data_IF_615045779500
#
_entry.id   IF_615045779500
#
_cell.length_a   1.000
_cell.length_b   1.000
_cell.length_c   1.000
_cell.angle_alpha   90.00
_cell.angle_beta   90.00
_cell.angle_gamma   90.00
#
_symmetry.space_group_name_H-M   'P 1'
#
loop_
_entity.id
_entity.type
_entity.pdbx_description
1 polymer ?
#
# COMPACT_ATOMS: atom_id res chain seq x y z
N UNK A 1 64.76 7.89 22.03
CA UNK A 1 65.19 6.33 21.97
C UNK A 1 63.41 5.58 21.78
N UNK A 2 62.84 6.08 20.48
CA UNK A 2 63.55 5.08 19.35
C UNK A 2 62.79 3.54 19.64
N UNK A 3 61.61 3.24 18.49
CA UNK A 3 61.34 2.74 16.98
C UNK A 3 59.67 2.69 16.55
N UNK A 4 59.23 3.58 16.04
CA UNK A 4 57.99 3.14 15.04
C UNK A 4 57.85 1.82 14.41
N UNK A 5 57.05 1.16 14.44
CA UNK A 5 56.10 0.49 13.32
C UNK A 5 54.56 0.52 12.70
N UNK A 6 54.68 1.76 11.84
CA UNK A 6 53.56 1.28 10.84
C UNK A 6 54.05 0.11 10.05
N UNK A 7 53.09 -0.72 9.71
CA UNK A 7 53.06 -1.62 8.06
C UNK A 7 51.79 -1.57 7.98
N UNK A 8 50.92 -1.18 6.53
CA UNK A 8 50.15 -1.49 5.63
C UNK A 8 50.41 -3.08 4.97
N UNK A 9 49.01 -3.48 4.98
CA UNK A 9 49.04 -4.60 3.64
C UNK A 9 47.89 -4.93 3.24
N UNK A 10 47.49 -3.94 2.49
CA UNK A 10 46.34 -3.61 1.82
C UNK A 10 46.40 -4.92 0.44
N UNK A 11 45.86 -6.20 -0.18
CA UNK A 11 45.95 -6.77 -1.57
C UNK A 11 44.77 -7.72 -1.38
N UNK A 12 43.81 -7.14 -2.35
CA UNK A 12 42.37 -7.99 -2.31
C UNK A 12 42.83 -9.36 -3.95
N UNK A 13 42.50 -10.24 -3.67
CA UNK A 13 41.68 -10.11 -4.75
C UNK A 13 40.03 -10.84 -4.36
N UNK A 14 39.32 -9.93 -5.52
CA UNK A 14 38.08 -9.78 -6.13
C UNK A 14 37.89 -11.62 -6.33
N UNK A 15 37.10 -12.10 -6.02
CA UNK A 15 36.24 -12.91 -6.72
C UNK A 15 34.45 -12.90 -6.95
N UNK A 16 34.64 -11.81 -7.97
CA UNK A 16 33.11 -11.84 -9.03
C UNK A 16 33.05 -13.32 -9.42
N UNK A 17 31.73 -14.06 -8.85
CA UNK A 17 31.00 -14.82 -9.82
C UNK A 17 29.60 -14.32 -10.08
N UNK A 18 29.66 -13.71 -10.92
CA UNK A 18 28.33 -13.55 -11.98
C UNK A 18 27.57 -14.88 -12.39
N UNK A 19 26.27 -15.14 -11.68
CA UNK A 19 25.25 -16.12 -12.45
C UNK A 19 24.50 -15.42 -13.52
N UNK A 20 25.17 -15.22 -14.82
CA UNK A 20 24.39 -14.40 -15.78
C UNK A 20 23.02 -15.80 -15.87
N UNK A 21 21.84 -15.15 -15.63
CA UNK A 21 20.44 -15.51 -15.80
C UNK A 21 20.12 -15.21 -17.08
N UNK A 22 20.65 -16.03 -18.39
CA UNK A 22 19.97 -14.99 -20.08
C UNK A 22 18.13 -14.76 -19.62
N UNK A 23 18.14 -13.65 -20.61
CA UNK A 23 17.07 -13.15 -21.15
C UNK A 23 16.34 -13.86 -21.96
N UNK A 24 15.14 -14.64 -21.69
CA UNK A 24 14.43 -15.01 -23.17
C UNK A 24 13.79 -14.47 -23.97
N UNK A 25 14.00 -13.87 -24.98
CA UNK A 25 13.33 -13.03 -25.38
C UNK A 25 11.97 -13.37 -26.21
N UNK A 26 10.75 -13.17 -26.22
CA UNK A 26 9.77 -13.13 -26.28
C UNK A 26 9.32 -12.29 -27.08
N UNK A 27 9.55 -12.07 -28.56
CA UNK A 27 8.93 -11.11 -29.38
C UNK A 27 7.31 -10.40 -29.12
N UNK A 28 6.98 -9.60 -29.96
CA UNK A 28 5.55 -8.99 -29.51
C UNK A 28 4.65 -9.42 -31.01
N UNK A 29 3.85 -9.84 -30.65
CA UNK A 29 3.02 -10.74 -31.88
C UNK A 29 1.82 -9.15 -32.17
N UNK A 30 2.34 -8.89 -33.21
CA UNK A 30 1.28 -7.77 -34.45
C UNK A 30 0.22 -8.59 -35.01
N UNK A 31 -0.51 -8.75 -34.94
CA UNK A 31 -2.07 -9.25 -36.09
C UNK A 31 -1.89 -8.16 -36.68
N UNK A 32 -2.09 -8.49 -37.86
CA UNK A 32 -2.73 -8.07 -39.69
C UNK A 32 -2.94 -9.51 -40.92
N UNK A 33 -4.18 -9.81 -40.55
CA UNK A 33 -5.24 -9.73 -41.70
C UNK A 33 -5.13 -11.04 -43.37
N UNK A 34 -5.58 -11.76 -43.21
CA UNK A 34 -6.15 -12.12 -44.33
C UNK A 34 -5.70 -12.81 -45.68
N UNK A 35 -6.20 -14.13 -45.78
CA UNK A 35 -6.03 -14.26 -47.79
C UNK A 35 -5.42 -15.89 -48.21
N UNK A 36 -6.84 -16.72 -48.09
CA UNK A 36 -7.02 -17.37 -49.61
C UNK A 36 -6.08 -18.99 -49.93
N UNK A 37 -7.06 -19.70 -50.07
CA UNK A 37 -6.95 -20.94 -50.84
C UNK A 37 -6.02 -22.15 -50.61
N UNK A 38 -6.12 -22.96 -50.74
CA UNK A 38 -6.64 -24.85 -51.06
C UNK A 38 -5.57 -25.23 -51.20
N UNK A 39 -5.23 -26.89 -51.47
CA UNK A 39 -6.21 -28.32 -51.76
C UNK A 39 -5.47 -29.16 -50.88
N UNK A 40 -6.36 -30.33 -50.83
CA UNK A 40 -6.29 -31.81 -49.95
C UNK A 40 -4.96 -32.68 -50.04
N UNK A 41 -5.34 -34.37 -50.23
CA UNK A 41 -5.55 -34.78 -48.90
C UNK A 41 -4.35 -35.73 -48.25
N UNK A 42 -4.84 -36.33 -47.22
CA UNK A 42 -4.04 -37.54 -46.52
C UNK A 42 -3.63 -38.58 -46.61
N UNK A 43 -2.81 -39.58 -45.88
CA UNK A 43 -3.78 -40.72 -46.21
C UNK A 43 -3.36 -41.03 -45.02
N UNK A 44 -4.50 -41.84 -43.75
CA UNK A 44 -5.02 -43.25 -43.24
C UNK A 44 -3.92 -43.51 -42.74
N UNK A 45 -4.27 -43.56 -41.16
CA UNK A 45 -4.29 -44.82 -40.60
C UNK A 45 -5.12 -44.94 -38.96
N UNK A 46 -5.89 -45.90 -39.16
CA UNK A 46 -6.88 -46.07 -37.72
C UNK A 46 -6.08 -46.51 -36.79
N UNK A 47 -5.79 -47.02 -35.67
CA UNK A 47 -6.06 -47.40 -34.59
C UNK A 47 -6.45 -47.42 -33.32
N UNK A 48 -7.69 -47.90 -33.20
CA UNK A 48 -8.03 -48.38 -31.80
C UNK A 48 -9.21 -47.33 -30.95
N UNK A 49 -9.98 -47.21 -30.95
CA UNK A 49 -11.29 -46.95 -30.03
C UNK A 49 -10.62 -47.81 -28.94
N UNK A 50 -10.74 -47.23 -27.27
CA UNK A 50 -11.34 -47.89 -25.75
C UNK A 50 -11.83 -47.32 -25.28
N UNK A 51 -13.04 -47.53 -24.96
CA UNK A 51 -14.33 -47.00 -24.34
C UNK A 51 -14.45 -47.27 -23.15
N UNK A 52 -13.26 -46.87 -22.43
CA UNK A 52 -13.66 -46.99 -21.15
C UNK A 52 -12.92 -45.93 -20.16
N UNK A 53 -12.57 -44.16 -20.52
CA UNK A 53 -12.82 -43.31 -19.40
C UNK A 53 -13.99 -42.33 -19.39
N UNK A 54 -15.01 -43.12 -18.38
CA UNK A 54 -15.95 -42.10 -17.85
C UNK A 54 -14.56 -41.12 -16.65
N UNK A 55 -14.66 -39.90 -17.94
CA UNK A 55 -13.95 -38.74 -17.18
C UNK A 55 -14.89 -38.32 -16.28
N UNK A 56 -14.40 -38.65 -14.71
CA UNK A 56 -15.22 -38.57 -13.52
C UNK A 56 -14.52 -36.64 -13.72
N UNK A 57 -15.67 -35.33 -14.32
CA UNK A 57 -15.39 -34.49 -13.85
C UNK A 57 -15.35 -34.47 -12.72
N UNK A 58 -14.41 -34.16 -11.77
CA UNK A 58 -14.55 -33.47 -10.34
C UNK A 58 -15.01 -31.99 -10.53
N UNK A 59 -16.39 -31.99 -9.88
CA UNK A 59 -16.95 -30.74 -9.69
C UNK A 59 -15.60 -29.57 -9.34
N UNK A 60 -15.44 -28.68 -10.30
CA UNK A 60 -14.55 -27.42 -9.79
C UNK A 60 -15.06 -27.26 -8.61
N UNK A 61 -13.84 -27.34 -8.02
CA UNK A 61 -14.75 -26.91 -6.26
C UNK A 61 -14.42 -25.30 -6.35
N UNK A 62 -15.38 -24.67 -6.17
CA UNK A 62 -15.58 -22.79 -6.11
C UNK A 62 -15.69 -22.53 -4.73
N UNK A 63 -14.70 -21.70 -4.72
CA UNK A 63 -14.68 -21.14 -3.40
C UNK A 63 -15.55 -19.74 -3.18
N UNK A 64 -16.98 -19.99 -1.97
CA UNK A 64 -17.76 -18.74 -1.95
C UNK A 64 -16.74 -18.05 -1.05
N UNK A 65 -16.92 -16.56 -1.92
CA UNK A 65 -15.90 -15.27 -0.80
C UNK A 65 -17.14 -14.25 -0.10
N UNK A 66 -17.31 -14.75 1.36
CA UNK A 66 -18.22 -14.48 2.39
C UNK A 66 -17.21 -12.93 2.70
N UNK A 67 -17.95 -11.85 2.96
CA UNK A 67 -18.06 -10.52 3.31
C UNK A 67 -17.59 -11.11 4.87
N UNK A 68 -16.78 -9.91 5.65
CA UNK A 68 -16.98 -10.09 6.55
C UNK A 68 -17.86 -9.97 7.93
N UNK A 69 -18.79 -9.08 7.91
CA UNK A 69 -19.99 -8.70 8.27
C UNK A 69 -21.31 -9.52 8.15
N UNK A 70 -21.04 -10.82 7.04
CA UNK A 70 -21.95 -11.74 6.83
C UNK A 70 -21.05 -13.50 7.00
N UNK A 71 -19.90 -12.95 7.98
CA UNK A 71 -19.50 -14.30 8.55
C UNK A 71 -20.51 -15.06 9.62
N UNK A 72 -21.04 -16.22 9.76
CA UNK A 72 -21.25 -16.53 11.06
C UNK A 72 -20.79 -17.49 11.76
N UNK A 73 -20.70 -17.65 12.95
CA UNK A 73 -20.06 -18.49 13.93
C UNK A 73 -19.91 -19.60 13.83
N UNK A 74 -18.65 -20.32 14.26
CA UNK A 74 -18.32 -21.41 14.43
C UNK A 74 -19.17 -21.93 15.58
N UNK A 75 -19.70 -23.32 14.60
CA UNK A 75 -20.22 -23.94 15.73
C UNK A 75 -19.63 -24.75 17.00
N UNK A 76 -18.07 -25.48 17.03
CA UNK A 76 -17.71 -25.93 18.24
C UNK A 76 -15.87 -25.07 18.16
N UNK A 77 -16.08 -23.89 18.50
CA UNK A 77 -14.83 -22.71 18.95
C UNK A 77 -13.47 -23.65 19.05
N UNK A 78 -13.57 -24.92 20.13
CA UNK A 78 -13.00 -25.34 20.67
C UNK A 78 -11.97 -26.30 19.45
N UNK A 79 -12.87 -27.10 19.27
CA UNK A 79 -12.47 -28.20 17.81
C UNK A 79 -11.78 -27.36 16.50
N UNK A 80 -12.74 -26.24 16.19
CA UNK A 80 -12.09 -25.41 15.36
C UNK A 80 -10.65 -25.04 15.72
N UNK A 81 -10.51 -24.08 16.58
CA UNK A 81 -9.34 -23.79 17.21
C UNK A 81 -7.97 -25.05 17.73
N UNK A 82 -8.11 -26.13 17.88
CA UNK A 82 -7.31 -27.32 17.88
C UNK A 82 -7.13 -27.59 16.46
N UNK A 83 -7.59 -27.39 15.40
CA UNK A 83 -7.25 -27.89 14.15
C UNK A 83 -7.03 -26.93 12.96
N UNK A 84 -7.48 -26.04 13.27
CA UNK A 84 -6.91 -24.51 12.27
C UNK A 84 -5.61 -24.70 12.19
N UNK A 85 -4.69 -24.80 12.64
CA UNK A 85 -3.43 -24.42 12.76
C UNK A 85 -2.70 -25.73 11.60
N UNK A 86 -3.35 -26.88 11.80
CA UNK A 86 -3.11 -27.81 10.73
C UNK A 86 -3.72 -28.02 9.56
N UNK A 87 -5.15 -27.53 9.62
CA UNK A 87 -5.91 -26.96 8.44
C UNK A 87 -5.26 -25.75 7.76
N UNK A 88 -4.39 -24.88 7.93
CA UNK A 88 -3.92 -23.99 7.26
C UNK A 88 -2.02 -24.45 6.65
N UNK A 89 -1.65 -25.82 7.06
CA UNK A 89 -0.23 -26.02 6.69
C UNK A 89 -0.78 -27.50 6.10
N UNK A 90 -2.42 -27.45 5.81
CA UNK A 90 -2.65 -28.40 4.40
C UNK A 90 -1.70 -28.57 2.89
N UNK A 91 -1.70 -29.53 2.28
CA UNK A 91 -0.95 -29.33 1.23
C UNK A 91 -2.77 -29.34 0.03
N UNK A 92 -3.68 -29.59 0.42
CA UNK A 92 -5.00 -29.56 -0.07
C UNK A 92 -5.33 -28.20 0.44
N UNK A 93 -5.52 -27.12 -0.97
CA UNK A 93 -6.02 -25.67 -0.90
C UNK A 93 -7.05 -25.37 -0.50
N UNK A 94 -8.06 -26.43 -0.98
CA UNK A 94 -9.42 -26.49 -0.30
C UNK A 94 -9.79 -26.44 1.33
N UNK A 95 -9.14 -27.35 2.01
CA UNK A 95 -8.73 -27.53 3.37
C UNK A 95 -8.20 -26.23 3.68
N UNK A 96 -6.88 -25.56 3.33
CA UNK A 96 -6.41 -24.37 3.76
C UNK A 96 -7.11 -23.06 3.78
N UNK A 97 -7.86 -23.07 2.47
CA UNK A 97 -9.31 -21.86 2.43
C UNK A 97 -10.51 -22.04 3.48
N UNK A 98 -10.44 -23.74 3.75
CA UNK A 98 -11.61 -23.75 4.85
C UNK A 98 -10.78 -23.16 6.21
N UNK A 99 -9.85 -23.76 6.43
CA UNK A 99 -9.12 -23.17 7.47
C UNK A 99 -8.74 -21.35 7.96
N UNK A 100 -8.31 -20.80 6.51
CA UNK A 100 -8.71 -19.29 6.72
C UNK A 100 -9.75 -18.79 6.47
N UNK A 101 -10.88 -18.94 6.34
CA UNK A 101 -12.25 -19.01 6.91
C UNK A 101 -12.61 -19.35 8.02
N UNK A 102 -12.53 -20.27 8.92
CA UNK A 102 -12.08 -20.49 10.19
C UNK A 102 -11.29 -19.66 10.77
N UNK A 103 -9.69 -19.21 10.64
CA UNK A 103 -9.36 -17.74 11.24
C UNK A 103 -10.24 -16.57 10.90
N UNK A 104 -11.14 -16.27 10.17
CA UNK A 104 -11.73 -15.05 9.87
C UNK A 104 -13.18 -15.35 10.78
N UNK A 105 -13.76 -16.42 11.16
CA UNK A 105 -14.61 -16.35 12.27
C UNK A 105 -14.31 -16.31 13.31
N UNK A 106 -13.32 -16.62 13.74
CA UNK A 106 -12.73 -17.02 15.19
C UNK A 106 -12.30 -15.62 15.50
N UNK A 107 -11.63 -14.51 14.69
CA UNK A 107 -10.90 -13.47 14.97
C UNK A 107 -12.25 -12.68 15.34
N UNK A 108 -13.52 -12.81 14.68
CA UNK A 108 -14.61 -12.11 14.81
C UNK A 108 -15.35 -12.39 15.49
N UNK A 109 -15.23 -13.93 16.06
CA UNK A 109 -16.72 -14.13 17.69
C UNK A 109 -15.56 -14.56 18.33
N UNK A 110 -14.50 -15.32 18.14
CA UNK A 110 -13.92 -15.83 19.75
C UNK A 110 -12.31 -15.39 19.68
N UNK A 111 -12.22 -13.84 19.33
CA UNK A 111 -11.15 -13.00 19.41
C UNK A 111 -9.75 -13.64 20.63
N UNK A 112 -10.54 -13.46 21.68
CA UNK A 112 -9.63 -13.19 22.86
C UNK A 112 -8.90 -15.08 23.01
N UNK A 113 -9.57 -16.05 22.28
CA UNK A 113 -9.13 -17.72 22.31
C UNK A 113 -8.24 -17.49 21.36
N UNK A 114 -8.53 -16.79 19.99
CA UNK A 114 -7.39 -16.69 18.85
C UNK A 114 -6.24 -15.88 18.85
N UNK A 115 -6.46 -14.63 19.88
CA UNK A 115 -4.95 -14.29 19.96
C UNK A 115 -4.03 -14.67 20.39
N UNK A 116 -4.09 -16.09 21.63
CA UNK A 116 -2.81 -16.77 21.90
C UNK A 116 -2.60 -17.93 20.73
N UNK A 117 -3.03 -17.90 19.67
CA UNK A 117 -2.47 -18.49 18.52
C UNK A 117 -2.04 -17.55 17.21
N UNK A 118 -2.50 -16.44 17.65
CA UNK A 118 -1.81 -15.81 16.36
C UNK A 118 -0.33 -15.59 16.18
N UNK A 119 0.62 -16.12 16.93
CA UNK A 119 1.94 -16.37 16.40
C UNK A 119 2.25 -17.30 15.54
N UNK A 120 1.48 -17.99 16.24
CA UNK A 120 1.73 -19.62 15.14
C UNK A 120 0.54 -19.36 13.19
N UNK A 121 -0.75 -18.73 13.67
CA UNK A 121 -1.03 -18.83 12.31
C UNK A 121 -0.85 -17.64 11.42
N UNK A 122 -0.10 -16.18 12.23
CA UNK A 122 0.07 -15.63 11.13
C UNK A 122 1.36 -16.11 9.85
N UNK A 123 2.08 -16.79 10.73
CA UNK A 123 3.24 -17.49 9.20
C UNK A 123 2.33 -17.76 8.45
N UNK A 124 1.52 -18.81 9.09
CA UNK A 124 0.95 -19.62 7.77
C UNK A 124 0.01 -18.95 6.65
N UNK A 125 -1.04 -17.86 7.65
CA UNK A 125 -1.36 -17.15 6.78
C UNK A 125 -0.55 -16.29 5.73
N UNK A 126 0.47 -15.90 6.00
CA UNK A 126 1.75 -15.43 5.18
C UNK A 126 2.13 -16.40 3.94
N UNK A 127 2.27 -17.11 4.31
CA UNK A 127 2.06 -18.56 3.50
C UNK A 127 1.37 -19.14 2.34
N UNK A 128 0.03 -19.02 3.00
CA UNK A 128 -1.18 -18.79 1.89
C UNK A 128 -1.27 -17.43 1.24
N UNK A 129 -1.01 -16.02 1.61
CA UNK A 129 -0.73 -15.89 0.47
C UNK A 129 0.62 -15.91 -0.70
N UNK A 130 1.54 -16.35 -0.37
CA UNK A 130 2.39 -16.97 -0.95
C UNK A 130 1.99 -17.43 -2.41
N UNK A 131 0.56 -18.39 -1.93
CA UNK A 131 0.14 -19.69 -2.46
C UNK A 131 -0.20 -19.22 -4.44
N UNK A 132 0.35 -19.68 -5.20
CA UNK A 132 -0.05 -19.91 -6.72
C UNK A 132 -1.35 -19.91 -6.78
N UNK A 133 -1.94 -20.26 -5.89
CA UNK A 133 -4.04 -20.31 -6.04
C UNK A 133 -4.13 -19.12 -5.81
N UNK A 134 -4.49 -17.77 -6.55
CA UNK A 134 -5.37 -17.18 -6.41
C UNK A 134 -6.42 -17.18 -5.38
N UNK A 135 -7.21 -18.75 -5.39
CA UNK A 135 -8.43 -18.81 -4.21
C UNK A 135 -8.04 -18.78 -2.98
N UNK A 136 -6.91 -19.30 -2.88
CA UNK A 136 -6.25 -19.14 -1.62
C UNK A 136 -5.42 -18.12 -1.06
N UNK A 137 -4.89 -17.29 -1.67
CA UNK A 137 -4.04 -15.88 -2.34
C UNK A 137 -5.34 -14.95 -1.64
N UNK A 138 -6.61 -15.36 -2.32
CA UNK A 138 -7.60 -13.61 -2.05
C UNK A 138 -8.13 -13.93 -0.70
N UNK A 139 -8.31 -15.41 -0.49
CA UNK A 139 -8.99 -15.85 1.06
C UNK A 139 -8.22 -14.92 1.97
N UNK A 140 -6.33 -15.58 1.97
CA UNK A 140 -5.61 -15.32 2.82
C UNK A 140 -5.32 -13.23 3.12
N UNK A 141 -5.65 -12.75 1.65
CA UNK A 141 -5.74 -11.42 1.79
C UNK A 141 -7.28 -11.23 2.60
N UNK A 142 -8.64 -11.46 2.34
CA UNK A 142 -9.66 -11.03 3.43
C UNK A 142 -9.91 -12.02 5.08
N UNK A 143 -8.65 -12.73 5.18
CA UNK A 143 -8.23 -13.23 6.49
C UNK A 143 -7.20 -12.52 7.13
N UNK A 144 -6.61 -11.62 6.32
CA UNK A 144 -5.74 -10.15 6.72
C UNK A 144 -6.21 -8.94 6.70
N UNK A 145 -7.32 -9.05 6.28
CA UNK A 145 -8.32 -7.71 6.53
C UNK A 145 -9.00 -8.24 8.10
N UNK A 146 -9.38 -9.23 8.08
CA UNK A 146 -9.85 -9.36 9.29
C UNK A 146 -9.13 -9.41 11.07
N UNK A 147 -7.97 -9.92 10.15
CA UNK A 147 -6.99 -9.94 11.57
C UNK A 147 -6.75 -8.52 11.82
N UNK A 148 -6.24 -7.93 10.89
CA UNK A 148 -5.97 -6.24 11.62
C UNK A 148 -7.31 -5.50 12.41
N UNK A 149 -8.94 -5.78 11.69
CA UNK A 149 -9.62 -5.32 12.45
C UNK A 149 -10.06 -5.63 13.95
N UNK A 150 -9.82 -7.04 13.97
CA UNK A 150 -9.89 -7.92 15.10
C UNK A 150 -8.88 -7.24 16.27
N UNK A 151 -7.41 -7.54 16.10
CA UNK A 151 -6.44 -7.39 17.37
C UNK A 151 -5.90 -6.01 16.77
N UNK A 152 -5.65 -4.93 15.78
CA UNK A 152 -5.20 -3.64 16.31
C UNK A 152 -3.70 -3.81 16.38
N UNK A 153 -3.52 -3.52 17.72
CA UNK A 153 -1.83 -2.89 17.75
C UNK A 153 -1.31 -4.59 18.44
N UNK A 154 -2.52 -5.11 18.49
CA UNK A 154 -1.85 -6.54 19.28
C UNK A 154 -0.40 -7.32 18.20
N UNK A 155 -0.81 -7.21 16.92
CA UNK A 155 -0.03 -7.65 16.34
C UNK A 155 0.85 -7.18 15.24
N UNK A 156 1.57 -6.16 15.99
CA UNK A 156 2.37 -4.57 15.55
C UNK A 156 3.86 -5.54 15.49
N UNK A 157 4.54 -6.64 16.11
CA UNK A 157 5.23 -7.44 16.11
C UNK A 157 5.51 -8.52 15.22
N UNK A 158 4.20 -8.95 14.70
CA UNK A 158 4.07 -9.98 13.28
C UNK A 158 3.67 -8.90 12.22
N UNK A 159 3.15 -7.35 11.75
CA UNK A 159 3.05 -7.23 11.16
C UNK A 159 4.08 -7.18 10.10
N UNK A 160 5.52 -7.05 10.00
CA UNK A 160 6.20 -7.18 8.90
C UNK A 160 5.93 -7.98 7.89
N UNK A 161 5.83 -9.08 7.91
CA UNK A 161 5.61 -10.25 6.90
C UNK A 161 4.16 -10.11 6.32
N UNK A 162 3.32 -9.98 6.96
CA UNK A 162 1.69 -9.63 6.48
C UNK A 162 1.87 -8.49 5.42
N UNK A 163 2.51 -7.46 5.61
CA UNK A 163 2.14 -5.76 5.41
C UNK A 163 3.40 -6.55 3.80
N UNK A 164 4.60 -6.71 3.71
CA UNK A 164 5.47 -6.72 2.83
C UNK A 164 4.98 -7.59 1.89
N UNK A 165 4.05 -9.00 2.15
CA UNK A 165 2.85 -9.83 1.74
C UNK A 165 1.84 -9.17 0.73
N UNK A 166 1.24 -8.05 1.74
CA UNK A 166 0.12 -7.57 0.56
C UNK A 166 0.33 -6.19 -0.20
N UNK A 167 1.56 -5.34 0.10
CA UNK A 167 2.31 -4.93 -0.84
C UNK A 167 2.38 -5.14 -2.05
N UNK A 168 2.91 -6.58 -1.71
CA UNK A 168 3.21 -7.33 -3.07
C UNK A 168 2.51 -7.67 -3.98
N UNK A 169 0.88 -8.41 -3.25
CA UNK A 169 -0.29 -8.77 -3.78
C UNK A 169 -1.14 -7.96 -4.38
N UNK A 170 -1.19 -6.29 -3.61
CA UNK A 170 -1.39 -5.45 -4.20
C UNK A 170 -0.84 -4.48 -5.68
N UNK A 171 0.26 -5.22 -5.85
CA UNK A 171 1.00 -4.89 -7.16
C UNK A 171 1.12 -5.54 -8.10
N UNK A 172 0.57 -6.53 -8.13
CA UNK A 172 -0.04 -7.48 -9.80
C UNK A 172 -1.39 -6.95 -10.40
N UNK A 173 -1.13 -7.36 -11.59
CA UNK A 173 -1.91 -7.39 -12.10
C UNK A 173 -3.55 -8.08 -12.41
N UNK A 174 -3.22 -8.80 -11.14
CA UNK A 174 -5.21 -9.94 -11.30
C UNK A 174 -5.39 -9.05 -10.50
N UNK A 175 -6.17 -8.60 -10.99
CA UNK A 175 -7.39 -7.59 -10.54
C UNK A 175 -7.79 -8.44 -8.97
N UNK A 176 -8.44 -9.23 -9.37
CA UNK A 176 -9.08 -10.03 -8.42
C UNK A 176 -8.71 -10.55 -6.53
N UNK A 177 -7.19 -10.71 -7.27
CA UNK A 177 -6.62 -10.59 -5.33
C UNK A 177 -5.86 -9.44 -5.38
N UNK A 178 -5.81 -8.21 -6.24
CA UNK A 178 -5.05 -6.95 -6.25
C UNK A 178 -6.05 -6.22 -5.04
N UNK A 179 -7.34 -6.40 -5.74
CA UNK A 179 -8.49 -5.66 -4.83
C UNK A 179 -8.32 -5.80 -3.42
N UNK A 180 -8.56 -7.43 -3.34
CA UNK A 180 -8.57 -7.69 -1.86
C UNK A 180 -7.41 -7.42 -1.19
N UNK A 181 -6.35 -7.72 -1.17
CA UNK A 181 -5.15 -7.41 -0.91
C UNK A 181 -5.14 -5.98 -0.86
N UNK A 182 -5.36 -4.86 -1.04
CA UNK A 182 -6.02 -3.43 -1.32
C UNK A 182 -7.17 -3.01 -0.16
N UNK A 183 -8.06 -3.93 -0.07
CA UNK A 183 -8.65 -4.11 1.20
C UNK A 183 -8.78 -4.17 2.31
N UNK A 184 -7.74 -5.42 2.55
CA UNK A 184 -7.07 -5.39 3.47
C UNK A 184 -5.92 -4.30 4.17
N UNK A 185 -4.96 -3.69 2.90
CA UNK A 185 -3.78 -2.43 3.80
C UNK A 185 -4.40 -1.50 3.82
N UNK A 186 -6.40 -1.35 3.40
CA UNK A 186 -6.87 -0.33 3.55
C UNK A 186 -7.61 -0.29 5.24
N UNK A 187 -8.05 -2.04 5.57
CA UNK A 187 -8.51 -1.89 6.84
C UNK A 187 -7.04 -1.81 8.19
N UNK A 188 -5.17 -2.61 7.50
CA UNK A 188 -4.85 -2.28 8.40
C UNK A 188 -4.43 -1.05 9.03
N UNK A 189 -4.43 0.16 7.66
CA UNK A 189 -4.71 1.62 7.74
C UNK A 189 -5.68 2.25 8.27
N UNK A 190 -6.42 1.44 8.52
CA UNK A 190 -7.91 1.74 9.36
C UNK A 190 -7.81 1.86 11.33
N UNK A 191 -7.31 0.12 11.53
CA UNK A 191 -7.36 -0.13 12.57
C UNK A 191 -5.77 -0.27 13.63
N UNK A 192 -4.92 -0.64 12.75
CA UNK A 192 -3.65 -0.18 13.46
C UNK A 192 -3.09 0.89 13.54
N UNK A 193 -2.55 1.45 14.79
CA UNK A 193 -2.35 2.74 15.50
C UNK A 193 -1.45 3.04 14.06
N UNK A 194 -1.52 4.61 13.58
CA UNK A 194 -0.34 5.35 12.88
C UNK A 194 1.25 4.94 13.25
N UNK A 195 1.00 5.43 14.76
CA UNK A 195 2.72 5.76 15.34
C UNK A 195 3.14 4.15 15.19
N UNK A 196 2.70 3.37 15.52
CA UNK A 196 3.00 1.75 15.07
C UNK A 196 3.44 1.45 13.80
N UNK A 197 3.04 2.39 12.72
CA UNK A 197 2.50 1.80 11.81
C UNK A 197 3.38 2.84 10.48
N UNK A 198 3.64 3.54 10.62
CA UNK A 198 4.35 4.46 9.91
C UNK A 198 5.64 4.06 9.98
N UNK A 199 6.41 3.64 11.09
CA UNK A 199 8.02 3.25 10.79
C UNK A 199 8.01 1.90 10.02
N UNK A 200 6.87 1.06 10.06
CA UNK A 200 6.60 -0.44 9.35
C UNK A 200 6.87 0.03 8.01
N UNK A 201 6.17 1.46 7.40
CA UNK A 201 6.13 1.64 6.14
C UNK A 201 7.21 2.47 5.24
N UNK A 202 8.06 3.10 6.59
CA UNK A 202 9.10 3.59 5.74
C UNK A 202 10.14 3.31 4.88
N UNK A 203 10.85 1.63 5.26
CA UNK A 203 11.25 0.87 4.23
C UNK A 203 10.55 0.80 2.82
N UNK A 204 9.04 0.77 2.73
CA UNK A 204 8.48 0.42 1.72
C UNK A 204 7.88 1.37 0.91
N UNK A 205 8.30 2.32 1.59
CA UNK A 205 8.35 3.99 0.81
C UNK A 205 9.96 4.29 -0.07
N UNK A 206 10.25 3.56 -0.10
CA UNK A 206 12.48 3.16 -0.66
C UNK A 206 12.26 2.23 -1.52
N UNK A 207 11.36 1.23 -1.51
CA UNK A 207 11.00 -0.02 -2.30
C UNK A 207 12.08 0.26 -3.58
N UNK A 208 12.18 -0.89 -4.20
CA UNK A 208 13.26 -0.61 -5.68
C UNK A 208 12.18 -0.87 -6.58
N UNK A 209 10.94 -1.59 -6.38
CA UNK A 209 9.49 -1.66 -6.80
C UNK A 209 8.72 -0.34 -6.94
N UNK A 210 8.69 0.20 -8.07
CA UNK A 210 7.33 1.48 -7.99
C UNK A 210 6.34 1.08 -7.88
N UNK A 211 5.78 0.03 -7.92
CA UNK A 211 4.17 0.02 -7.67
C UNK A 211 4.04 -0.41 -6.35
N UNK A 212 5.15 -0.54 -5.63
CA UNK A 212 5.17 -1.61 -4.29
C UNK A 212 5.15 -0.02 -3.24
N UNK A 213 6.00 1.03 -3.96
CA UNK A 213 6.09 2.00 -3.74
C UNK A 213 4.92 2.99 -3.67
N UNK A 214 3.82 2.64 -4.37
CA UNK A 214 2.74 3.74 -4.80
C UNK A 214 2.36 2.93 -3.34
N UNK A 215 1.86 1.86 -3.51
CA UNK A 215 1.26 1.32 -2.50
C UNK A 215 1.11 1.68 -1.26
N UNK A 216 2.39 2.01 -1.12
CA UNK A 216 2.85 2.04 0.39
C UNK A 216 2.74 3.93 0.90
N UNK A 217 2.63 4.39 -0.36
CA UNK A 217 2.80 6.20 -0.20
C UNK A 217 1.26 6.19 -0.43
N UNK A 218 -0.31 5.12 -0.44
CA UNK A 218 -1.43 5.32 -0.43
C UNK A 218 -1.89 4.74 1.10
N UNK A 219 -0.76 3.91 2.27
CA UNK A 219 -1.14 3.79 2.72
C UNK A 219 -0.43 4.66 3.95
N UNK A 220 1.04 5.29 3.78
CA UNK A 220 1.26 6.64 4.14
C UNK A 220 0.64 7.73 4.06
N UNK A 221 -0.23 8.03 3.31
CA UNK A 221 -1.63 9.20 3.06
C UNK A 221 -2.84 8.89 3.45
N UNK A 222 -3.02 7.70 4.01
CA UNK A 222 -4.29 7.54 5.11
C UNK A 222 -4.11 7.44 6.47
N UNK A 223 -2.78 7.08 6.89
CA UNK A 223 -2.31 6.72 8.29
C UNK A 223 -1.89 8.08 8.88
N UNK A 224 -1.45 9.16 7.80
CA UNK A 224 -0.70 10.54 8.29
C UNK A 224 -2.24 11.31 9.09
N UNK A 225 -3.11 11.58 8.35
CA UNK A 225 -4.08 12.01 8.75
C UNK A 225 -4.66 11.68 10.31
N UNK A 226 -5.04 10.79 10.46
CA UNK A 226 -5.09 9.87 11.74
C UNK A 226 -4.28 9.76 12.93
N UNK A 227 -3.35 10.47 12.55
CA UNK A 227 -2.60 11.11 14.09
C UNK A 227 -2.77 12.05 14.41
N UNK A 228 -3.41 13.24 13.81
CA UNK A 228 -4.52 14.35 14.49
C UNK A 228 -2.90 15.80 14.15
N UNK A 229 -3.60 16.50 14.81
CA UNK A 229 -2.58 18.03 15.00
C UNK A 229 -1.41 17.48 15.83
N UNK A 230 -1.54 16.89 17.57
CA UNK A 230 -0.87 16.38 18.20
C UNK A 230 -0.04 15.05 17.92
N UNK A 231 -0.61 14.68 17.06
CA UNK A 231 0.02 13.09 17.21
C UNK A 231 1.03 13.51 15.79
N UNK A 232 0.70 14.73 14.68
CA UNK A 232 1.80 14.65 13.45
C UNK A 232 3.05 15.67 14.33
N UNK A 233 2.56 16.58 15.79
CA UNK A 233 3.42 16.83 16.23
C UNK A 233 4.70 16.30 17.11
N UNK A 234 4.26 15.08 17.55
CA UNK A 234 4.66 14.31 18.50
C UNK A 234 5.77 13.64 17.73
N UNK A 235 5.20 13.00 16.52
CA UNK A 235 5.85 11.89 15.45
C UNK A 235 7.12 12.40 14.85
N UNK A 236 6.90 14.24 14.78
CA UNK A 236 7.97 15.10 14.04
C UNK A 236 7.49 15.72 12.51
N UNK A 237 6.37 16.64 12.51
CA UNK A 237 5.95 16.90 11.11
C UNK A 237 7.40 16.79 9.84
N UNK A 238 8.50 17.22 10.62
CA UNK A 238 9.83 17.39 9.56
C UNK A 238 10.47 16.13 9.09
N UNK A 239 9.78 14.79 9.84
CA UNK A 239 10.00 13.74 8.93
C UNK A 239 8.62 13.14 8.31
N UNK A 240 7.60 13.58 8.46
CA UNK A 240 6.55 13.19 7.73
C UNK A 240 6.94 14.12 6.25
N UNK A 241 7.21 15.32 6.10
CA UNK A 241 7.51 16.21 4.94
C UNK A 241 8.62 15.80 3.94
N UNK A 242 9.48 15.13 4.63
CA UNK A 242 10.76 14.43 3.74
C UNK A 242 10.39 13.31 3.43
N UNK A 243 9.50 12.53 4.05
CA UNK A 243 9.06 11.15 3.69
C UNK A 243 7.92 11.63 2.48
N UNK A 244 6.98 11.86 2.44
CA UNK A 244 6.31 12.24 1.72
C UNK A 244 7.16 13.15 0.47
N UNK A 245 8.03 14.52 0.68
CA UNK A 245 8.61 14.73 -0.49
C UNK A 245 9.51 13.81 -1.34
N UNK A 246 9.97 12.81 -0.74
CA UNK A 246 10.73 11.88 -1.37
C UNK A 246 9.40 11.28 -2.31
N UNK A 247 8.64 11.01 -2.13
CA UNK A 247 7.59 10.83 -3.28
C UNK A 247 7.03 11.52 -4.60
N UNK A 248 7.20 12.84 -4.48
CA UNK A 248 6.78 13.48 -5.22
C UNK A 248 7.78 13.81 -6.64
N UNK A 249 8.58 12.95 -6.42
CA UNK A 249 9.45 12.36 -8.03
C UNK A 249 9.53 10.77 -8.57
N UNK A 250 8.39 10.34 -7.59
CA UNK A 250 8.01 8.92 -8.26
C UNK A 250 7.52 8.38 -9.24
N UNK A 251 8.10 7.48 -10.13
CA UNK A 251 7.40 7.27 -11.25
C UNK A 251 6.19 6.96 -11.38
N UNK A 252 5.41 6.55 -10.24
CA UNK A 252 3.64 6.40 -10.38
C UNK A 252 3.41 7.39 -9.94
N UNK A 253 2.10 7.57 -10.80
CA UNK A 253 1.29 8.84 -10.74
C UNK A 253 0.55 9.06 -8.93
N UNK A 254 0.13 7.14 -8.63
CA UNK A 254 -0.04 7.12 -7.95
C UNK A 254 0.60 7.56 -6.18
N UNK A 255 1.90 7.37 -6.54
CA UNK A 255 2.76 7.90 -5.70
C UNK A 255 3.01 9.06 -5.00
N UNK A 256 3.11 10.07 -6.30
CA UNK A 256 2.80 11.11 -6.40
C UNK A 256 1.82 12.11 -5.88
N UNK A 257 0.59 11.24 -6.44
CA UNK A 257 -0.64 11.62 -5.62
C UNK A 257 -0.69 11.41 -4.24
N UNK A 258 -0.75 10.18 -3.76
CA UNK A 258 -0.75 10.24 -2.31
C UNK A 258 0.02 10.81 -1.44
N UNK A 259 1.36 11.42 -2.35
CA UNK A 259 2.05 12.35 -1.32
C UNK A 259 1.56 13.73 -1.02
N UNK A 260 1.73 13.99 -2.32
CA UNK A 260 1.15 16.04 -2.36
C UNK A 260 -0.54 16.13 -1.56
N UNK A 261 -1.69 14.66 -1.60
CA UNK A 261 -2.42 14.95 -0.53
C UNK A 261 -1.67 14.99 1.15
N UNK A 262 -0.53 14.39 1.24
CA UNK A 262 -0.31 14.62 2.61
C UNK A 262 0.84 15.98 2.93
N UNK A 263 0.83 16.15 2.07
CA UNK A 263 1.94 17.55 2.06
C UNK A 263 0.60 18.67 2.05
N UNK A 264 -0.60 18.66 1.59
CA UNK A 264 -1.07 19.75 1.55
C UNK A 264 -1.93 19.31 3.24
N UNK A 265 -2.17 18.25 3.89
CA UNK A 265 -2.25 18.24 4.92
C UNK A 265 -1.58 18.96 6.15
N UNK A 266 -0.20 18.49 5.90
CA UNK A 266 1.44 18.40 6.56
C UNK A 266 1.31 20.48 6.98
N UNK A 267 0.94 20.71 5.35
CA UNK A 267 0.75 22.67 5.40
C UNK A 267 0.08 22.75 6.14
N UNK A 268 -1.32 22.40 6.11
CA UNK A 268 -2.80 23.03 7.29
C UNK A 268 -2.38 22.87 8.56
N UNK A 269 -1.79 22.01 8.84
CA UNK A 269 -1.00 21.80 10.51
C UNK A 269 -0.20 22.71 10.88
N UNK A 270 0.93 22.78 10.03
CA UNK A 270 1.80 23.78 10.15
C UNK A 270 1.43 25.21 10.53
N UNK A 271 0.46 25.46 9.63
CA UNK A 271 0.47 27.24 9.59
C UNK A 271 -0.71 27.29 10.45
N UNK A 272 -1.33 26.61 10.87
CA UNK A 272 -2.58 26.51 12.42
C UNK A 272 -1.37 26.98 13.64
N UNK A 273 -0.67 25.68 13.34
CA UNK A 273 0.73 25.72 14.56
C UNK A 273 1.30 26.92 14.91
N UNK A 274 1.22 28.04 13.63
CA UNK A 274 2.59 29.12 13.63
C UNK A 274 1.54 29.99 13.07
N UNK A 275 0.48 30.66 13.17
CA UNK A 275 -0.02 31.72 12.76
C UNK A 275 0.50 33.02 12.55
N UNK A 276 0.94 33.27 11.18
CA UNK A 276 1.36 34.34 10.76
C UNK A 276 0.30 35.30 11.11
N UNK A 277 0.81 36.34 12.02
CA UNK A 277 -0.31 37.62 12.40
C UNK A 277 -0.03 38.56 10.79
N UNK A 278 -0.98 37.99 10.16
CA UNK A 278 -1.14 39.14 9.33
C UNK A 278 -1.65 40.44 9.81
N UNK A 279 -1.06 41.69 9.78
CA UNK A 279 -0.97 43.06 10.29
C UNK A 279 -2.29 43.57 9.42
N UNK A 280 -3.16 43.58 9.10
CA UNK A 280 -4.41 43.99 8.69
C UNK A 280 -5.00 45.20 9.69
N UNK A 281 -4.10 45.78 9.92
CA UNK A 281 -4.60 47.48 10.30
C UNK A 281 -3.70 49.02 9.66
N UNK A 282 -4.14 48.85 7.92
CA UNK A 282 -3.35 50.22 7.60
C UNK A 282 -4.05 51.35 8.29
N UNK A 283 -4.01 51.88 9.57
CA UNK A 283 -3.99 52.63 9.43
C UNK A 283 -2.85 53.68 10.14
N UNK A 284 -2.34 54.84 9.57
CA UNK A 284 -1.16 55.30 9.58
C UNK A 284 -1.14 56.40 10.88
N UNK A 285 -0.61 55.88 11.90
CA UNK A 285 0.02 57.18 12.48
C UNK A 285 1.24 56.38 13.59
N UNK A 286 2.24 57.45 13.56
CA UNK A 286 3.34 57.01 14.64
C UNK A 286 4.18 55.91 15.52
N UNK A 287 5.19 55.92 14.68
CA UNK A 287 6.43 54.89 15.71
C UNK A 287 6.91 55.35 17.09
N UNK A 288 7.87 55.25 17.79
CA UNK A 288 8.13 54.30 17.87
C UNK A 288 8.77 53.71 19.07
N UNK A 289 8.46 51.87 19.04
CA UNK A 289 9.46 50.92 20.38
C UNK A 289 10.11 49.83 20.30
N UNK A 290 10.76 49.10 20.03
CA UNK A 290 11.00 47.54 19.18
C UNK A 290 10.48 46.71 20.44
N UNK A 291 9.58 45.91 19.52
CA UNK A 291 9.74 44.05 20.16
C UNK A 291 9.89 43.79 18.92
N UNK A 292 11.46 42.78 18.57
CA UNK A 292 11.36 41.90 17.69
C UNK A 292 10.71 40.68 18.21
N UNK A 293 9.41 40.64 17.46
CA UNK A 293 8.42 39.70 17.70
C UNK A 293 9.09 38.72 16.69
N UNK A 294 9.56 37.76 17.03
CA UNK A 294 10.29 36.23 16.04
C UNK A 294 9.64 36.40 14.50
N UNK A 295 10.33 36.62 13.74
CA UNK A 295 9.45 36.28 12.19
C UNK A 295 8.91 34.51 12.25
N UNK A 296 7.76 34.37 12.20
CA UNK A 296 7.37 33.37 12.23
C UNK A 296 7.86 32.44 11.43
N UNK A 297 8.49 31.28 11.65
CA UNK A 297 9.04 30.41 10.60
C UNK A 297 8.10 29.88 9.78
N UNK A 298 7.88 30.80 8.52
CA UNK A 298 7.33 30.60 7.70
C UNK A 298 7.22 28.80 6.87
N UNK A 299 6.25 28.20 6.47
CA UNK A 299 6.11 26.87 5.50
C UNK A 299 7.33 26.85 4.70
N UNK A 300 7.74 28.00 3.81
CA UNK A 300 8.80 27.87 3.04
C UNK A 300 10.10 27.69 3.72
N UNK A 301 10.27 28.74 4.82
CA UNK A 301 11.70 28.88 5.58
C UNK A 301 11.79 27.60 5.95
N UNK A 302 10.31 26.57 6.65
CA UNK A 302 10.34 25.21 7.23
C UNK A 302 11.20 24.39 6.53
N UNK A 303 10.57 24.31 4.97
CA UNK A 303 10.64 23.37 3.99
C UNK A 303 12.05 23.41 3.50
N UNK A 304 12.45 24.86 3.56
CA UNK A 304 14.17 24.94 2.85
C UNK A 304 14.97 24.76 4.22
N UNK A 305 14.47 24.93 4.91
CA UNK A 305 15.79 24.13 6.46
C UNK A 305 15.88 22.43 6.18
N UNK A 306 14.39 21.63 6.23
CA UNK A 306 14.54 20.61 6.47
C UNK A 306 14.62 19.41 4.97
N UNK A 307 14.42 20.09 4.12
CA UNK A 307 14.78 19.66 2.59
C UNK A 307 15.80 20.06 1.60
N UNK A 308 16.25 19.39 0.88
CA UNK A 308 17.29 19.69 -0.66
C UNK A 308 16.57 20.72 -1.19
N UNK A 309 17.13 21.59 -2.01
CA UNK A 309 16.70 23.26 -2.62
C UNK A 309 15.72 22.21 -3.37
N UNK A 310 16.15 21.14 -4.18
CA UNK A 310 15.14 20.67 -5.35
C UNK A 310 13.34 20.21 -4.68
N UNK A 311 13.72 19.42 -3.35
CA UNK A 311 12.84 18.70 -2.52
C UNK A 311 12.09 19.99 -2.31
N UNK A 312 12.58 21.01 -1.82
CA UNK A 312 11.94 22.07 -1.41
C UNK A 312 11.19 22.80 -2.34
N UNK A 313 11.68 22.51 -2.79
CA UNK A 313 11.17 23.63 -4.70
C UNK A 313 9.60 22.61 -4.72
N UNK A 314 9.74 21.77 -4.58
CA UNK A 314 8.89 20.23 -5.35
C UNK A 314 7.82 20.57 -4.53
N UNK A 315 7.61 20.34 -2.85
CA UNK A 315 6.92 20.74 -1.93
C UNK A 315 6.13 22.35 -2.00
N UNK A 316 6.87 23.29 -2.25
CA UNK A 316 6.35 24.52 -2.39
C UNK A 316 5.64 24.75 -3.42
N UNK A 317 5.59 23.85 -4.94
CA UNK A 317 5.01 24.09 -5.88
C UNK A 317 3.70 23.24 -5.53
N UNK A 318 3.26 22.47 -4.87
CA UNK A 318 1.99 21.50 -4.23
C UNK A 318 1.62 22.33 -3.43
N UNK A 319 2.11 23.01 -2.58
CA UNK A 319 1.49 23.81 -1.73
C UNK A 319 1.24 25.37 -1.57
N UNK A 320 1.83 25.72 -2.58
CA UNK A 320 1.37 27.30 -2.88
C UNK A 320 0.33 27.21 -4.10
N UNK A 321 0.25 26.32 -5.03
CA UNK A 321 -1.28 26.26 -5.79
C UNK A 321 -2.51 26.80 -5.17
N UNK A 322 -2.92 26.36 -3.30
CA UNK A 322 -4.02 26.72 -2.90
C UNK A 322 -4.64 28.15 -2.03
N UNK A 323 -3.25 29.13 -2.56
CA UNK A 323 -3.92 30.09 -2.46
C UNK A 323 -4.94 31.25 -3.14
N UNK A 324 -5.36 30.46 -4.23
CA UNK A 324 -6.15 30.99 -4.69
C UNK A 324 -7.26 31.07 -4.26
N UNK A 325 -8.57 32.17 -3.65
CA UNK A 325 -10.02 32.03 -3.58
C UNK A 325 -10.61 31.87 -4.24
N UNK A 326 -11.29 30.61 -4.18
CA UNK A 326 -12.65 30.69 -5.12
C UNK A 326 -13.01 31.99 -5.76
N UNK A 327 -12.61 32.06 -6.91
CA UNK A 327 -13.56 33.11 -8.06
C UNK A 327 -14.66 32.85 -8.30
N UNK A 328 -15.81 33.01 -7.48
CA UNK A 328 -17.09 33.08 -7.21
C UNK A 328 -17.18 32.77 -8.97
N UNK A 329 -18.55 32.57 -9.67
CA UNK A 329 -17.83 31.74 -11.08
C UNK A 329 -19.20 33.38 -11.25
N UNK A 330 -19.33 34.42 -12.11
CA UNK A 330 -20.11 35.42 -12.29
C UNK A 330 -20.45 34.67 -13.61
N UNK A 331 -21.81 34.49 -13.23
CA UNK A 331 -23.05 33.83 -14.68
C UNK A 331 -23.36 35.08 -15.05
N UNK A 332 -22.98 34.84 -16.35
CA UNK A 332 -23.84 36.09 -17.34
C UNK A 332 -25.10 35.21 -17.39
N UNK A 333 -25.88 35.99 -16.93
CA UNK A 333 -27.57 35.42 -17.23
C UNK A 333 -27.61 36.36 -18.92
N UNK A 334 -27.87 35.60 -19.69
CA UNK A 334 -28.23 35.85 -21.11
C UNK A 334 -29.53 36.09 -21.05
N UNK A 335 -30.05 37.43 -21.12
CA UNK A 335 -31.24 38.02 -21.78
C UNK A 335 -31.82 37.66 -22.62
N UNK A 336 -32.49 36.35 -22.41
CA UNK A 336 -33.68 36.22 -23.81
C UNK A 336 -34.68 36.88 -24.42
N UNK A 337 -34.00 37.82 -25.47
CA UNK A 337 -35.30 39.05 -26.18
C UNK A 337 -36.36 38.37 -26.77
N UNK A 338 -37.52 38.47 -26.22
CA UNK A 338 -38.88 38.16 -27.04
C UNK A 338 -38.73 38.80 -28.11
N UNK A 339 -38.96 38.30 -29.39
CA UNK A 339 -39.12 39.27 -30.88
C UNK A 339 -40.51 38.55 -31.26
N UNK A 340 -41.62 39.11 -31.49
CA UNK A 340 -42.83 38.64 -32.37
C UNK A 340 -42.58 37.94 -33.76
N UNK A 341 -43.05 36.99 -34.10
CA UNK A 341 -45.01 36.89 -34.93
C UNK A 341 -45.46 35.74 -34.92
#
# INVERSE_FOLDING_TARGET
MASNTLKDMNTLPVTEKMSECKPSLAKPCVGKTNGKSEDRPLPSSAAALDPSAVDTEKPAVEVEYIESENLDNVDDADAVLKTVVAGLDSKDWVSVCDALNNVRRLSIFHKEAMLHMLEKVIPLVVKSLKNPRSAVCKTACMTSADIFSAYNNDITDLLDSLLTQLLLKSSQDKRFVCEAAEKALASMTKYVSPTLLLPKLQPCLKNRNPRIRAKASLCFSRSVPRLGVEGIKEYGIDKLVQAAASQLTDQLPESREAARTVLLELQSVYEKAHPIIKDETSSPSSLPEEEQTPEGVTWEMFCQSKLSALSAQAVLRVTNVVAVPAREGLVTAGSSSSSQL
#
